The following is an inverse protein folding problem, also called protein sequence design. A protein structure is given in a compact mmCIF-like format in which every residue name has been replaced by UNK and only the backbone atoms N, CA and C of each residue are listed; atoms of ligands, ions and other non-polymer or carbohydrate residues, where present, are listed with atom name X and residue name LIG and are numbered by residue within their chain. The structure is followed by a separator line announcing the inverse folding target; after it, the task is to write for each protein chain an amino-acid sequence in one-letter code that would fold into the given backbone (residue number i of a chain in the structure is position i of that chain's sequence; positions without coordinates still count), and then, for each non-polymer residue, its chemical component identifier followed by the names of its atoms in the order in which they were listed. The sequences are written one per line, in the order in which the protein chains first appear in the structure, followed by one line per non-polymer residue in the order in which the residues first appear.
data_IF_176109485516
#
_entry.id   IF_176109485516
#
_cell.length_a   1.000
_cell.length_b   1.000
_cell.length_c   1.000
_cell.angle_alpha   90.00
_cell.angle_beta   90.00
_cell.angle_gamma   90.00
#
_symmetry.space_group_name_H-M   'P 1'
#
loop_
_entity.id
_entity.type
_entity.pdbx_description
1 polymer ?
#
# COMPACT_ATOMS: atom_id res chain seq x y z
N UNK A 1 39.33 17.84 29.17
CA UNK A 1 38.15 18.17 29.81
C UNK A 1 37.42 17.43 28.72
N UNK A 2 35.87 16.70 29.11
CA UNK A 2 35.17 15.79 29.04
C UNK A 2 34.67 15.81 27.53
N UNK A 3 35.08 14.94 26.39
CA UNK A 3 34.23 14.61 25.48
C UNK A 3 32.90 14.59 25.05
N UNK A 4 31.94 14.71 25.39
CA UNK A 4 30.34 14.46 25.39
C UNK A 4 30.37 13.99 24.51
N UNK A 5 30.24 12.54 24.15
CA UNK A 5 30.11 12.11 22.53
C UNK A 5 28.14 11.62 23.09
N UNK A 6 27.49 12.49 22.10
CA UNK A 6 26.30 12.55 21.86
C UNK A 6 26.05 11.46 20.96
N UNK A 7 25.51 10.14 21.81
CA UNK A 7 25.07 8.57 20.85
C UNK A 7 23.50 9.51 20.74
N UNK A 8 24.00 9.18 19.21
CA UNK A 8 22.42 9.67 18.23
C UNK A 8 21.99 8.12 18.37
N UNK A 9 20.88 7.95 19.46
CA UNK A 9 20.16 7.03 18.85
C UNK A 9 18.94 7.32 17.48
N UNK A 10 19.68 6.33 16.95
CA UNK A 10 18.74 6.49 15.58
C UNK A 10 17.62 5.12 16.15
N UNK A 11 16.57 5.60 16.13
CA UNK A 11 15.27 5.30 16.39
C UNK A 11 15.27 4.03 15.53
N UNK A 12 15.16 2.64 16.27
CA UNK A 12 14.83 1.79 15.18
C UNK A 12 13.83 1.68 14.25
N UNK A 13 14.46 1.94 13.05
CA UNK A 13 13.38 1.35 11.81
C UNK A 13 12.33 0.60 12.58
N UNK A 14 11.11 1.18 12.79
CA UNK A 14 10.00 0.36 13.11
C UNK A 14 9.74 -0.62 11.64
N UNK A 15 9.95 -1.87 12.34
CA UNK A 15 9.57 -2.77 11.27
C UNK A 15 8.02 -3.40 10.95
N UNK A 16 7.35 -2.62 10.50
CA UNK A 16 5.98 -2.64 10.71
C UNK A 16 5.24 -1.66 10.16
N UNK A 17 5.89 -0.43 9.98
CA UNK A 17 4.65 0.90 9.67
C UNK A 17 5.05 1.35 8.10
N UNK A 18 4.68 0.20 6.95
CA UNK A 18 4.49 0.91 5.52
C UNK A 18 3.34 2.03 6.07
N UNK A 19 3.83 3.33 5.29
CA UNK A 19 2.88 4.22 4.98
C UNK A 19 1.83 3.86 3.61
N UNK A 20 0.53 4.18 4.52
CA UNK A 20 -0.71 3.76 3.61
C UNK A 20 -0.93 4.53 2.38
N UNK A 21 0.11 5.88 2.41
CA UNK A 21 0.61 6.74 0.76
C UNK A 21 0.77 5.85 -0.11
N UNK A 22 2.26 4.72 0.10
CA UNK A 22 3.01 4.11 -0.70
C UNK A 22 2.05 2.76 -1.66
N UNK A 23 1.36 2.29 -0.77
CA UNK A 23 0.40 1.33 -1.27
C UNK A 23 -0.52 2.39 -2.18
N UNK A 24 -0.98 3.52 -1.73
CA UNK A 24 -1.94 4.21 -2.32
C UNK A 24 -1.50 4.62 -4.02
N UNK A 25 -0.17 4.92 -3.74
CA UNK A 25 0.68 5.82 -4.99
C UNK A 25 0.75 4.17 -6.01
N UNK A 26 1.28 3.16 -5.41
CA UNK A 26 0.89 1.98 -5.95
C UNK A 26 -0.13 1.81 -7.18
N UNK A 27 -1.44 1.70 -6.45
CA UNK A 27 -2.41 1.39 -6.91
C UNK A 27 -3.18 2.54 -7.97
N UNK A 28 -2.87 3.72 -7.64
CA UNK A 28 -3.04 4.96 -8.69
C UNK A 28 -2.57 5.19 -9.89
N UNK A 29 -1.53 4.68 -9.42
CA UNK A 29 -0.05 4.33 -10.86
C UNK A 29 -0.80 3.06 -12.15
N UNK A 30 -1.58 2.38 -11.61
CA UNK A 30 -2.10 1.13 -12.31
C UNK A 30 -3.92 1.80 -12.90
N UNK A 31 -4.18 2.91 -12.43
CA UNK A 31 -5.87 3.11 -12.94
C UNK A 31 -6.03 4.68 -13.10
N UNK A 32 -4.80 5.34 -13.14
CA UNK A 32 -4.96 6.93 -13.11
C UNK A 32 -5.71 7.72 -12.01
N UNK A 33 -5.89 6.65 -11.17
CA UNK A 33 -6.27 6.81 -10.26
C UNK A 33 -7.97 7.24 -10.17
N UNK A 34 -8.61 7.52 -10.92
CA UNK A 34 -10.19 7.46 -11.43
C UNK A 34 -10.83 6.67 -10.66
N UNK A 35 -11.34 7.37 -9.82
CA UNK A 35 -12.75 6.46 -9.00
C UNK A 35 -12.14 5.47 -8.20
N UNK A 36 -10.96 5.60 -7.68
CA UNK A 36 -10.48 4.88 -6.21
C UNK A 36 -11.16 6.33 -5.06
N UNK A 37 -12.05 5.51 -3.91
CA UNK A 37 -12.24 6.34 -3.17
C UNK A 37 -11.53 5.68 -1.99
N UNK A 38 -11.37 4.82 -1.35
CA UNK A 38 -10.43 4.47 -0.40
C UNK A 38 -10.01 3.06 -0.63
N UNK A 39 -8.39 2.72 0.34
CA UNK A 39 -7.90 1.94 0.15
C UNK A 39 -7.53 1.42 1.46
N UNK A 40 -7.99 0.30 2.32
CA UNK A 40 -8.04 -0.14 3.30
C UNK A 40 -6.91 -1.03 3.00
N UNK A 41 -5.92 -2.06 4.28
CA UNK A 41 -5.17 -3.24 4.25
C UNK A 41 -6.22 -4.21 5.99
N UNK A 42 -6.07 -5.71 5.77
CA UNK A 42 -6.53 -6.12 6.18
C UNK A 42 -6.01 -7.58 6.48
N UNK A 43 -4.74 -7.65 7.50
CA UNK A 43 -4.15 -8.47 7.56
C UNK A 43 -3.01 -8.83 6.55
N UNK A 44 -3.55 -9.45 5.76
CA UNK A 44 -3.00 -10.15 4.11
C UNK A 44 -4.04 -9.87 3.31
N UNK A 45 -5.11 -8.95 3.02
CA UNK A 45 -5.96 -8.23 2.34
C UNK A 45 -6.28 -7.19 2.02
N UNK A 46 -6.02 -7.02 0.50
CA UNK A 46 -5.84 -5.50 0.34
C UNK A 46 -7.38 -4.72 -0.02
N UNK A 47 -8.22 -4.09 0.82
CA UNK A 47 -9.69 -3.47 0.34
C UNK A 47 -9.29 -1.88 -0.42
N UNK A 48 -9.97 -2.02 -1.52
CA UNK A 48 -10.11 -0.95 -2.75
C UNK A 48 -11.45 -0.98 -2.76
N UNK A 49 -11.92 0.32 -2.36
CA UNK A 49 -13.50 0.91 -2.65
C UNK A 49 -13.45 1.72 -3.92
N UNK A 50 -14.04 1.41 -4.38
CA UNK A 50 -13.87 2.09 -6.04
C UNK A 50 -15.29 2.75 -6.25
N UNK A 51 -15.42 3.85 -7.22
CA UNK A 51 -16.83 4.39 -7.65
C UNK A 51 -17.53 3.34 -9.01
N UNK A 52 -16.98 2.74 -9.25
CA UNK A 52 -18.01 1.89 -10.54
C UNK A 52 -16.93 0.48 -10.53
N UNK A 53 -18.36 -0.40 -11.20
CA UNK A 53 -17.45 -1.48 -11.42
C UNK A 53 -16.25 -1.91 -12.73
N UNK A 54 -16.33 -0.50 -13.56
CA UNK A 54 -15.61 -0.54 -14.54
C UNK A 54 -13.97 -0.65 -13.94
N UNK A 55 -13.68 0.41 -13.27
CA UNK A 55 -12.54 0.71 -12.14
C UNK A 55 -12.30 -0.21 -11.27
N UNK A 56 -12.97 -1.70 -10.58
CA UNK A 56 -13.05 -2.83 -10.09
C UNK A 56 -12.30 -4.19 -11.30
N UNK A 57 -13.30 -4.17 -12.61
CA UNK A 57 -12.26 -4.74 -13.58
C UNK A 57 -11.09 -4.31 -13.93
N UNK A 58 -10.52 -3.10 -14.36
CA UNK A 58 -9.21 -2.12 -14.37
C UNK A 58 -8.38 -3.31 -13.23
N UNK A 59 -8.84 -2.58 -12.10
CA UNK A 59 -7.90 -3.40 -11.00
C UNK A 59 -7.72 -4.97 -10.95
N UNK A 60 -8.57 -5.33 -10.82
CA UNK A 60 -8.29 -7.12 -11.68
C UNK A 60 -7.49 -7.53 -12.68
N UNK A 61 -7.53 -6.60 -13.86
CA UNK A 61 -6.71 -6.86 -14.84
C UNK A 61 -5.21 -6.98 -14.50
N UNK A 62 -4.81 -6.12 -13.38
CA UNK A 62 -3.87 -5.35 -12.71
C UNK A 62 -3.49 -6.51 -11.62
N UNK A 63 -4.35 -6.54 -10.98
CA UNK A 63 -4.20 -7.55 -9.43
C UNK A 63 -2.82 -8.15 -9.09
N UNK A 64 -2.57 -9.33 -10.27
CA UNK A 64 -1.41 -9.37 -9.68
C UNK A 64 -0.10 -8.80 -9.52
N UNK A 65 0.14 -8.05 -10.80
CA UNK A 65 1.16 -6.72 -10.60
C UNK A 65 1.01 -5.35 -9.32
N UNK A 66 -0.17 -5.64 -9.16
CA UNK A 66 -0.55 -4.14 -8.04
C UNK A 66 -0.06 -4.87 -6.59
N UNK A 67 -0.47 -6.77 -6.29
CA UNK A 67 -0.15 -7.41 -5.33
C UNK A 67 1.89 -7.10 -5.09
N UNK A 68 2.33 -7.75 -6.20
CA UNK A 68 3.55 -8.44 -6.33
C UNK A 68 4.28 -6.71 -6.32
N UNK A 69 3.99 -5.74 -6.48
CA UNK A 69 4.38 -4.33 -6.64
C UNK A 69 4.63 -3.67 -5.35
N UNK A 70 3.31 -4.05 -4.55
CA UNK A 70 3.26 -3.53 -3.07
C UNK A 70 3.83 -4.52 -2.34
N UNK A 71 4.32 -5.80 -2.57
CA UNK A 71 5.26 -6.80 -1.59
C UNK A 71 6.18 -6.44 -1.94
N UNK A 72 6.47 -5.77 -3.21
CA UNK A 72 8.46 -5.88 -3.22
C UNK A 72 8.59 -3.83 -2.79
N UNK A 73 7.44 -3.34 -2.76
CA UNK A 73 8.07 -1.76 -2.05
C UNK A 73 7.65 -1.74 -0.60
N UNK A 74 6.72 -2.76 -0.57
CA UNK A 74 6.55 -2.70 1.12
C UNK A 74 7.04 -3.64 2.37
N UNK A 75 7.66 -4.74 1.56
CA UNK A 75 7.81 -5.76 2.45
C UNK A 75 6.56 -6.70 2.89
N UNK A 76 5.38 -6.00 2.41
CA UNK A 76 4.17 -7.20 3.17
C UNK A 76 3.98 -7.23 1.76
N UNK A 77 3.34 -9.06 2.31
CA UNK A 77 2.76 -10.02 0.87
C UNK A 77 1.07 -9.60 1.59
N UNK A 78 0.79 -9.31 0.66
CA UNK A 78 -0.94 -9.16 0.45
C UNK A 78 -1.53 -10.32 -0.37
N UNK A 79 -2.23 -11.48 0.10
CA UNK A 79 -3.09 -12.79 -0.31
C UNK A 79 -4.15 -12.48 -1.43
N UNK A 80 -5.00 -11.36 -1.56
CA UNK A 80 -5.74 -10.98 -2.37
C UNK A 80 -6.25 -9.09 -1.73
N UNK A 81 -6.87 -8.96 -3.17
CA UNK A 81 -7.04 -7.95 -3.55
C UNK A 81 -8.79 -8.30 -3.32
N UNK A 82 -9.50 -6.86 -2.62
CA UNK A 82 -10.83 -7.01 -2.66
C UNK A 82 -11.41 -5.71 -2.86
N UNK A 83 -12.08 -5.83 -4.18
CA UNK A 83 -12.88 -4.65 -4.61
C UNK A 83 -14.48 -4.49 -3.68
N UNK A 84 -14.54 -3.35 -3.67
CA UNK A 84 -16.45 -3.14 -2.96
C UNK A 84 -16.67 -1.75 -3.64
N UNK A 85 -17.78 -1.45 -4.62
CA UNK A 85 -18.43 -1.22 -5.22
C UNK A 85 -19.37 -0.05 -4.26
N UNK A 86 -19.13 1.26 -4.15
CA UNK A 86 -19.70 1.89 -3.32
C UNK A 86 -21.06 2.39 -4.40
#
# INVERSE_FOLDING_TARGET
MKHISASLIIPPRQPGFVPYQDIRKIILAFTDGVGIKQIKTNRSKLIIQVSSPIIANELRLVEKKVLQEVEIRTGQKFSELIYRID
#
